data_IF_621424788294
#
_entry.id   IF_621424788294
#
_cell.length_a   1.000
_cell.length_b   1.000
_cell.length_c   1.000
_cell.angle_alpha   90.00
_cell.angle_beta   90.00
_cell.angle_gamma   90.00
#
_symmetry.space_group_name_H-M   'P 1'
#
loop_
_entity.id
_entity.type
_entity.pdbx_description
1 polymer ?
#
# COMPACT_ATOMS: atom_id res chain seq x y z
N UNK A 1 -26.18 8.79 -2.50
CA UNK A 1 -25.57 9.58 -1.62
C UNK A 1 -24.20 8.10 -1.14
N UNK A 2 -23.48 8.25 -0.44
CA UNK A 2 -22.58 7.81 -0.14
C UNK A 2 -23.03 6.89 1.51
N UNK A 3 -23.07 5.70 1.39
CA UNK A 3 -23.81 4.95 2.73
C UNK A 3 -22.52 5.32 3.99
N UNK A 4 -23.23 4.63 5.21
CA UNK A 4 -22.27 4.94 6.42
C UNK A 4 -21.32 4.26 6.35
N UNK A 5 -20.74 2.75 5.82
CA UNK A 5 -20.32 1.79 5.62
C UNK A 5 -19.19 2.13 4.47
N UNK A 6 -19.23 2.85 3.40
CA UNK A 6 -18.84 3.07 2.14
C UNK A 6 -17.41 4.28 2.70
N UNK A 7 -18.59 5.36 3.49
CA UNK A 7 -18.00 6.52 3.96
C UNK A 7 -16.89 6.06 4.79
N UNK A 8 -17.09 5.04 6.23
CA UNK A 8 -16.21 4.82 7.09
C UNK A 8 -14.86 3.97 6.35
N UNK A 9 -15.61 3.24 5.04
CA UNK A 9 -14.15 2.60 4.68
C UNK A 9 -12.94 3.67 3.96
N UNK A 10 -13.72 4.73 2.86
CA UNK A 10 -12.66 5.50 2.50
C UNK A 10 -12.16 6.63 3.30
N UNK A 11 -12.81 6.95 4.47
CA UNK A 11 -12.22 7.72 5.41
C UNK A 11 -11.02 6.81 6.20
N UNK A 12 -11.06 5.61 6.39
CA UNK A 12 -10.11 4.56 6.99
C UNK A 12 -8.89 4.75 6.22
N UNK A 13 -9.11 4.65 4.38
CA UNK A 13 -8.32 4.33 3.88
C UNK A 13 -7.57 5.71 3.30
N UNK A 14 -8.27 6.64 3.65
CA UNK A 14 -7.56 8.11 3.69
C UNK A 14 -6.50 8.39 4.65
N UNK A 15 -7.17 8.17 5.66
CA UNK A 15 -6.21 8.18 7.21
C UNK A 15 -4.96 7.36 6.78
N UNK A 16 -5.20 6.31 6.82
CA UNK A 16 -4.19 5.59 7.10
C UNK A 16 -2.96 5.70 5.74
N UNK A 17 -3.14 6.32 4.74
CA UNK A 17 -2.38 6.80 3.48
C UNK A 17 -1.83 8.04 3.74
N UNK A 18 -2.72 8.93 4.78
CA UNK A 18 -1.81 10.39 4.94
C UNK A 18 -0.90 10.16 6.53
N UNK A 19 -1.23 9.43 6.68
CA UNK A 19 -0.08 9.14 8.22
C UNK A 19 1.15 8.45 7.45
N UNK A 20 0.46 7.49 6.47
CA UNK A 20 2.19 6.73 6.04
C UNK A 20 2.82 7.84 4.63
N UNK A 21 1.86 9.12 4.65
CA UNK A 21 2.76 9.95 3.39
C UNK A 21 3.26 10.87 4.36
N UNK A 22 3.08 11.56 5.49
CA UNK A 22 3.35 12.27 6.52
C UNK A 22 4.72 11.71 7.06
N UNK A 23 4.77 10.28 7.18
CA UNK A 23 6.50 9.80 7.12
C UNK A 23 6.69 9.46 6.14
N UNK A 24 6.44 9.22 5.14
CA UNK A 24 7.64 8.78 3.64
C UNK A 24 7.93 10.79 3.14
N UNK A 25 6.73 11.73 3.61
CA UNK A 25 7.29 12.98 3.57
C UNK A 25 8.99 13.43 4.23
N UNK A 26 8.90 12.85 5.05
CA UNK A 26 9.97 13.57 5.87
C UNK A 26 11.18 12.74 6.08
N UNK A 27 11.17 11.20 4.82
CA UNK A 27 12.08 10.19 5.09
C UNK A 27 13.40 10.99 4.09
N UNK A 28 14.60 11.44 4.52
CA UNK A 28 15.56 11.59 3.93
C UNK A 28 16.13 10.17 2.35
N UNK A 29 15.60 11.17 1.42
CA UNK A 29 15.67 10.32 -0.02
C UNK A 29 17.59 9.48 -0.31
N UNK A 30 18.28 10.22 0.47
CA UNK A 30 19.46 9.60 0.42
C UNK A 30 19.81 8.44 1.16
N UNK A 31 18.49 8.20 2.43
CA UNK A 31 18.67 6.91 3.36
C UNK A 31 17.40 5.89 2.92
N UNK A 32 16.97 6.34 1.56
CA UNK A 32 15.76 5.46 1.34
C UNK A 32 16.05 3.81 1.08
N UNK A 33 17.07 3.24 1.41
CA UNK A 33 17.47 1.92 1.02
C UNK A 33 18.33 1.93 2.75
N UNK A 34 17.77 2.46 3.85
CA UNK A 34 18.54 2.26 4.75
C UNK A 34 17.34 1.14 5.86
N UNK A 35 18.19 0.08 6.71
CA UNK A 35 17.86 -0.82 7.29
C UNK A 35 18.89 -0.59 8.57
N UNK A 36 17.84 -0.93 9.91
CA UNK A 36 18.54 -1.89 10.93
C UNK A 36 18.92 -3.27 10.77
N UNK A 37 18.07 -4.14 10.32
CA UNK A 37 18.43 -4.85 10.75
C UNK A 37 18.22 -5.59 8.69
N UNK A 38 19.02 -6.62 8.47
CA UNK A 38 19.36 -7.28 6.77
C UNK A 38 17.65 -7.48 6.81
N UNK A 39 16.61 -7.71 7.22
CA UNK A 39 15.39 -8.43 7.14
C UNK A 39 14.28 -7.25 7.18
N UNK A 40 14.96 -6.06 7.47
CA UNK A 40 13.54 -4.64 7.39
C UNK A 40 13.20 -4.60 5.88
N UNK A 41 12.17 -3.99 5.78
CA UNK A 41 11.38 -3.41 4.68
C UNK A 41 12.23 -1.67 4.51
N UNK A 42 13.07 -1.51 3.82
CA UNK A 42 13.58 0.05 3.55
C UNK A 42 12.12 0.80 2.33
N UNK A 43 12.63 2.14 2.77
CA UNK A 43 11.41 3.09 1.80
C UNK A 43 11.09 2.40 0.45
N UNK A 44 12.27 2.21 -0.54
CA UNK A 44 11.82 2.25 -1.90
C UNK A 44 11.17 0.83 -2.16
N UNK A 45 11.49 -0.35 -1.18
CA UNK A 45 10.62 -1.57 -1.16
C UNK A 45 9.29 -1.37 -1.14
N UNK A 46 9.38 -0.68 0.66
CA UNK A 46 7.71 -0.61 1.13
C UNK A 46 6.79 0.11 0.09
N UNK A 47 7.50 1.22 -0.55
CA UNK A 47 6.48 2.24 -1.70
C UNK A 47 6.29 0.83 -2.64
N UNK A 48 7.07 0.25 -3.34
CA UNK A 48 6.79 -0.61 -4.67
C UNK A 48 5.86 -1.85 -4.47
N UNK A 49 5.81 -2.22 -3.04
CA UNK A 49 5.13 -3.08 -2.55
C UNK A 49 3.72 -2.69 -1.82
N UNK A 50 3.43 -1.63 -1.60
CA UNK A 50 2.14 -1.16 -1.28
C UNK A 50 1.28 -0.93 -2.87
N UNK A 51 2.31 -0.33 -3.50
CA UNK A 51 1.61 -0.60 -4.99
C UNK A 51 1.37 -1.09 -5.54
N UNK A 52 2.31 -2.75 -5.36
CA UNK A 52 1.88 -3.94 -6.00
C UNK A 52 0.86 -4.31 -5.22
N UNK A 53 0.80 -4.49 -4.19
CA UNK A 53 -0.52 -5.05 -3.21
C UNK A 53 -1.99 -4.31 -3.12
N UNK A 54 -1.73 -3.12 -3.17
CA UNK A 54 -3.47 -2.52 -3.75
C UNK A 54 -4.04 -2.74 -5.07
N UNK A 55 -2.69 -3.31 -6.47
CA UNK A 55 -3.21 -3.49 -8.00
C UNK A 55 -3.39 -4.98 -7.26
N UNK A 56 -2.94 -6.02 -6.51
CA UNK A 56 -3.39 -7.47 -6.58
C UNK A 56 -4.39 -7.79 -5.64
N UNK A 57 -4.76 -6.24 -4.67
CA UNK A 57 -6.13 -6.61 -4.16
C UNK A 57 -7.16 -6.05 -4.87
N UNK A 58 -7.21 -5.28 -5.20
CA UNK A 58 -8.04 -4.56 -6.61
C UNK A 58 -8.52 -6.11 -7.91
N UNK A 59 -7.18 -6.66 -8.32
CA UNK A 59 -7.74 -7.74 -8.65
C UNK A 59 -8.63 -8.61 -8.22
N UNK A 60 -8.42 -9.09 -6.72
CA UNK A 60 -8.64 -9.79 -6.17
C UNK A 60 -10.38 -9.89 -5.88
N UNK A 61 -10.41 -8.22 -5.85
CA UNK A 61 -12.07 -8.19 -5.96
C UNK A 61 -13.09 -7.59 -7.20
N UNK A 62 -12.25 -7.26 -8.17
CA UNK A 62 -12.49 -6.67 -9.55
C UNK A 62 -11.81 -7.07 -10.60
N UNK A 63 -11.74 -8.80 -10.39
CA UNK A 63 -10.59 -9.18 -11.97
C UNK A 63 -10.74 -8.52 -13.23
N UNK A 64 -12.37 -8.10 -13.93
CA UNK A 64 -12.95 -7.87 -14.73
C UNK A 64 -12.66 -6.62 -14.93
N UNK A 65 -11.75 -5.37 -14.13
CA UNK A 65 -12.11 -3.82 -14.16
C UNK A 65 -10.77 -3.54 -14.73
N UNK A 66 -10.79 -2.63 -15.01
CA UNK A 66 -10.02 -1.35 -15.90
C UNK A 66 -8.33 -1.64 -15.39
N UNK A 67 -7.75 -2.03 -16.03
CA UNK A 67 -6.38 -2.97 -15.84
C UNK A 67 -5.02 -1.56 -15.27
N UNK A 68 -5.13 -0.87 -14.08
CA UNK A 68 -4.18 -0.27 -14.04
C UNK A 68 -3.10 -1.70 -13.64
N UNK A 69 -2.12 -1.42 -13.81
CA UNK A 69 -1.38 -2.62 -13.71
C UNK A 69 -0.19 -2.24 -13.33
N UNK A 70 0.61 -2.65 -12.15
CA UNK A 70 2.29 -2.52 -11.90
C UNK A 70 3.25 -2.98 -12.87
N UNK A 71 4.21 -2.68 -13.53
CA UNK A 71 5.26 -3.14 -14.45
C UNK A 71 5.71 -4.82 -14.36
N UNK A 72 5.46 -5.73 -14.76
CA UNK A 72 5.69 -6.95 -14.75
C UNK A 72 6.96 -7.14 -13.61
N UNK A 73 8.01 -6.66 -13.92
CA UNK A 73 9.14 -6.59 -13.11
C UNK A 73 8.62 -6.23 -11.37
N UNK A 74 8.18 -5.67 -11.45
CA UNK A 74 7.25 -5.14 -9.97
C UNK A 74 7.25 -6.37 -9.16
N UNK A 75 6.27 -7.52 -9.63
CA UNK A 75 5.78 -8.50 -9.35
C UNK A 75 6.94 -9.47 -8.95
N UNK A 76 8.11 -9.18 -9.23
CA UNK A 76 8.84 -10.12 -8.48
C UNK A 76 10.38 -9.56 -7.76
N UNK A 77 10.23 -7.66 -7.56
CA UNK A 77 11.06 -7.13 -7.03
C UNK A 77 10.18 -7.00 -5.54
N UNK A 78 8.60 -6.63 -5.27
CA UNK A 78 8.19 -6.08 -4.81
C UNK A 78 7.28 -7.40 -3.62
N UNK A 79 7.00 -8.22 -4.56
CA UNK A 79 6.01 -9.16 -4.03
C UNK A 79 6.46 -9.70 -2.70
N UNK A 80 5.38 -10.39 -1.95
CA UNK A 80 5.55 -10.89 -0.53
C UNK A 80 7.06 -12.03 -0.81
N UNK A 81 8.19 -11.98 0.24
CA UNK A 81 8.96 -12.71 0.04
C UNK A 81 9.96 -12.66 -0.82
N UNK A 82 9.90 -11.72 -1.61
CA UNK A 82 10.89 -11.06 -2.51
C UNK A 82 12.53 -10.48 -1.34
N UNK A 83 13.54 -10.98 -1.91
CA UNK A 83 14.93 -10.22 -1.33
C UNK A 83 14.85 -8.89 -1.10
N UNK A 84 14.82 -7.89 -0.30
CA UNK A 84 14.91 -6.84 -0.36
C UNK A 84 16.58 -6.60 -0.30
N UNK A 85 17.30 -5.86 -1.49
CA UNK A 85 18.44 -5.37 -1.80
C UNK A 85 18.47 -3.88 -1.02
N UNK A 86 19.83 -4.33 -0.74
CA UNK A 86 20.37 -2.52 -0.27
C UNK A 86 20.75 -1.64 -1.26
N UNK A 87 21.05 -2.03 -2.43
CA UNK A 87 21.62 -1.48 -3.65
C UNK A 87 20.27 -0.59 -4.74
N UNK A 88 20.66 0.83 -4.27
CA UNK A 88 19.44 1.74 -4.60
C UNK A 88 19.32 1.36 -6.10
N UNK A 89 19.87 1.17 -7.06
CA UNK A 89 19.85 0.90 -8.37
C UNK A 89 18.83 -0.49 -8.28
N UNK A 90 18.96 -1.02 -7.90
CA UNK A 90 18.26 -2.35 -7.87
C UNK A 90 16.51 -1.90 -7.93
N UNK A 91 16.09 -0.60 -7.68
CA UNK A 91 14.73 -0.40 -7.35
C UNK A 91 14.71 0.79 -8.70
N UNK A 92 12.94 0.90 -8.95
CA UNK A 92 12.88 2.45 -9.61
C UNK A 92 13.21 3.56 -8.84
N UNK A 93 13.36 4.47 -9.46
CA UNK A 93 13.55 6.02 -9.33
C UNK A 93 12.37 6.50 -7.84
N UNK A 94 13.15 6.46 -6.96
CA UNK A 94 11.46 7.40 -5.63
C UNK A 94 10.87 7.98 -6.11
N UNK A 95 10.92 8.66 -7.21
CA UNK A 95 10.14 9.59 -7.76
C UNK A 95 8.54 8.83 -7.93
N UNK A 96 9.35 7.43 -9.41
CA UNK A 96 8.23 6.65 -10.14
C UNK A 96 7.54 5.55 -9.02
N UNK A 97 8.38 5.43 -8.08
CA UNK A 97 7.76 4.71 -6.54
C UNK A 97 6.21 5.36 -6.10
N UNK A 98 6.72 6.77 -5.83
CA UNK A 98 5.92 7.90 -5.59
C UNK A 98 4.82 7.95 -6.53
N UNK A 99 4.99 8.01 -7.28
CA UNK A 99 3.64 8.32 -8.10
C UNK A 99 2.87 7.21 -8.42
N UNK A 100 3.50 6.02 -8.38
CA UNK A 100 2.66 4.76 -8.36
C UNK A 100 1.71 4.41 -7.40
N UNK A 101 2.64 4.65 -6.30
CA UNK A 101 1.67 4.31 -4.95
C UNK A 101 0.70 5.15 -4.94
N UNK A 102 0.68 6.52 -5.12
CA UNK A 102 -0.63 7.07 -5.30
C UNK A 102 -1.44 6.63 -6.58
N UNK A 103 -1.08 6.08 -7.51
CA UNK A 103 -1.95 5.87 -8.91
C UNK A 103 -2.84 4.50 -8.07
N UNK A 104 -2.25 3.84 -7.32
CA UNK A 104 -2.76 2.45 -6.87
C UNK A 104 -3.93 2.71 -6.33
N UNK A 105 -3.31 3.73 -5.38
CA UNK A 105 -4.63 4.23 -3.92
C UNK A 105 -5.62 4.74 -4.26
N UNK A 106 -5.45 5.44 -5.37
CA UNK A 106 -6.68 6.55 -5.69
C UNK A 106 -7.92 5.57 -6.85
N UNK A 107 -7.10 4.40 -7.59
CA UNK A 107 -8.19 3.72 -8.43
C UNK A 107 -8.57 2.47 -7.29
N UNK A 108 -7.94 2.11 -6.27
CA UNK A 108 -8.36 1.00 -5.62
C UNK A 108 -9.70 2.56 -4.48
N UNK A 109 -9.45 3.29 -4.27
CA UNK A 109 -10.58 3.96 -3.57
C UNK A 109 -11.72 4.56 -4.41
N UNK A 110 -11.47 4.33 -5.68
CA UNK A 110 -12.73 4.66 -6.74
C UNK A 110 -13.40 3.71 -6.76
N UNK A 111 -12.66 2.34 -6.60
CA UNK A 111 -13.39 1.38 -7.08
C UNK A 111 -14.40 1.08 -5.89
N UNK A 112 -13.84 1.06 -4.79
CA UNK A 112 -14.83 1.30 -3.41
C UNK A 112 -15.77 2.48 -3.56
N UNK A 113 -15.42 3.38 -3.91
CA UNK A 113 -16.72 4.49 -3.89
C UNK A 113 -17.53 4.75 -4.99
N UNK A 114 -17.28 3.64 -5.62
CA UNK A 114 -18.68 3.39 -6.99
C UNK A 114 -19.13 2.08 -6.29
N UNK A 115 -19.37 1.69 -5.19
CA UNK A 115 -20.00 -0.06 -4.84
C UNK A 115 -21.02 0.55 -4.06
N UNK A 116 -21.94 0.39 -3.77
CA UNK A 116 -23.35 0.06 -2.91
C UNK A 116 -22.67 -0.92 -1.82
N UNK A 117 -23.10 -0.91 -0.68
CA UNK A 117 -23.83 -1.30 1.18
C UNK A 117 -23.59 -3.23 0.67
N UNK A 118 -24.69 -3.23 -0.54
CA UNK A 118 -24.77 -5.03 -1.06
C UNK A 118 -23.50 -5.33 -1.78
N UNK A 119 -22.77 -4.84 -2.30
CA UNK A 119 -21.65 -4.90 -3.20
C UNK A 119 -20.41 -4.80 -2.39
N UNK A 120 -20.44 -3.86 -1.67
CA UNK A 120 -18.99 -3.98 -0.25
C UNK A 120 -19.44 -5.29 0.04
N UNK A 121 -20.58 -5.78 0.15
CA UNK A 121 -20.36 -6.90 1.35
C UNK A 121 -20.77 -8.68 0.65
N UNK A 122 -20.44 -8.07 -0.66
CA UNK A 122 -20.72 -9.28 -2.00
C UNK A 122 -19.43 -10.03 -2.16
N UNK A 123 -19.64 -11.59 -1.73
CA UNK A 123 -18.78 -12.38 -1.84
C UNK A 123 -17.46 -12.37 -2.90
N UNK A 124 -16.37 -11.99 -2.92
CA UNK A 124 -14.97 -11.72 -3.91
C UNK A 124 -14.89 -12.72 -4.47
N UNK A 125 -14.30 -13.25 -5.77
CA UNK A 125 -13.88 -14.39 -6.16
C UNK A 125 -12.67 -14.86 -5.60
N UNK A 126 -13.48 -16.24 -4.83
CA UNK A 126 -12.46 -16.88 -3.75
C UNK A 126 -10.76 -17.41 -4.38
N UNK A 127 -10.83 -17.54 -5.99
CA UNK A 127 -9.81 -18.35 -6.77
C UNK A 127 -8.97 -17.48 -6.97
N UNK A 128 -8.95 -16.08 -6.70
CA UNK A 128 -7.45 -15.00 -6.99
C UNK A 128 -7.20 -14.92 -5.16
N UNK A 129 -7.46 -14.61 -4.27
CA UNK A 129 -7.09 -14.59 -3.23
C UNK A 129 -7.15 -15.63 -1.76
N UNK A 130 -7.54 -17.39 -2.25
CA UNK A 130 -7.70 -18.12 -1.74
C UNK A 130 -8.50 -18.01 -0.50
N UNK A 131 -9.64 -16.88 -0.52
CA UNK A 131 -10.48 -16.51 0.40
C UNK A 131 -10.12 -15.62 1.29
N UNK A 132 -8.95 -15.43 1.36
CA UNK A 132 -7.78 -14.24 2.31
C UNK A 132 -8.93 -12.63 2.19
N UNK A 133 -9.33 -11.92 0.63
CA UNK A 133 -10.26 -11.39 0.42
C UNK A 133 -11.08 -11.41 0.21
N UNK A 134 -12.06 -11.76 1.51
CA UNK A 134 -13.61 -12.21 0.87
C UNK A 134 -14.65 -11.24 0.58
N UNK A 135 -14.20 -10.24 0.70
CA UNK A 135 -15.70 -8.75 -0.09
C UNK A 135 -14.74 -7.55 0.10
N UNK A 136 -15.12 -6.46 -0.51
CA UNK A 136 -14.61 -5.76 -0.52
C UNK A 136 -14.62 -4.62 0.38
N UNK A 137 -15.64 -4.71 1.43
CA UNK A 137 -15.31 -4.17 2.70
C UNK A 137 -14.45 -4.64 4.09
N UNK A 138 -13.86 -6.18 3.98
CA UNK A 138 -13.08 -6.63 4.37
C UNK A 138 -11.78 -6.31 3.77
N UNK A 139 -11.38 -6.66 2.31
CA UNK A 139 -10.04 -6.35 1.77
C UNK A 139 -10.03 -4.43 1.94
N UNK A 140 -11.14 -3.87 1.93
CA UNK A 140 -10.36 -2.56 2.78
C UNK A 140 -9.89 -2.04 3.99
N UNK A 141 -10.44 -2.85 5.00
CA UNK A 141 -9.87 -2.71 6.30
C UNK A 141 -8.40 -3.82 6.31
N UNK A 142 -7.88 -4.74 5.49
CA UNK A 142 -7.14 -5.43 5.32
C UNK A 142 -5.83 -4.27 4.77
N UNK A 143 -6.20 -3.91 3.58
CA UNK A 143 -5.28 -2.71 3.11
C UNK A 143 -5.03 -1.72 4.01
N UNK A 144 -5.92 -0.74 4.57
CA UNK A 144 -5.66 -0.16 6.04
C UNK A 144 -4.81 -0.41 6.99
N UNK A 145 -4.74 -1.82 7.35
CA UNK A 145 -4.33 -2.19 8.29
C UNK A 145 -2.91 -2.83 7.75
N UNK A 146 -2.65 -2.67 6.41
CA UNK A 146 -1.34 -2.89 6.42
C UNK A 146 -0.48 -1.88 5.72
N UNK A 147 -0.99 -0.90 4.91
CA UNK A 147 -0.52 0.37 5.43
C UNK A 147 0.13 0.97 6.62
N UNK A 148 -0.70 0.83 7.73
CA UNK A 148 -0.67 1.17 9.11
C UNK A 148 0.58 0.27 9.34
N UNK A 149 0.75 -1.06 8.98
CA UNK A 149 1.92 -1.82 9.35
C UNK A 149 3.32 -1.33 8.90
N UNK A 150 3.62 -1.19 7.71
CA UNK A 150 4.35 -0.55 7.01
C UNK A 150 4.81 0.80 7.49
N UNK A 151 4.22 1.47 7.88
CA UNK A 151 3.96 2.99 8.42
C UNK A 151 4.59 3.03 9.92
N UNK A 152 4.50 2.01 10.36
CA UNK A 152 5.21 1.48 12.01
C UNK A 152 6.99 1.04 11.79
N UNK A 153 6.87 0.22 10.48
CA UNK A 153 7.98 -0.40 9.95
C UNK A 153 8.80 1.19 9.90
N UNK A 154 8.78 1.68 8.93
CA UNK A 154 9.21 2.91 8.47
C UNK A 154 9.37 4.14 9.54
N UNK A 155 8.65 4.09 10.59
CA UNK A 155 8.65 4.79 11.44
C UNK A 155 9.61 4.25 12.57
N UNK A 156 10.12 3.11 12.27
CA UNK A 156 11.12 2.12 13.61
C UNK A 156 12.62 2.80 12.80
N UNK A 157 12.57 2.67 11.20
CA UNK A 157 13.63 3.21 10.41
C UNK A 157 14.13 4.43 11.11
N UNK A 158 13.13 5.65 10.80
CA UNK A 158 13.52 6.82 11.25
C UNK A 158 13.79 7.08 12.21
N UNK A 159 13.60 6.42 13.18
CA UNK A 159 14.31 6.80 14.95
C UNK A 159 15.18 6.62 15.09
N UNK A 160 15.49 5.38 14.45
CA UNK A 160 17.44 4.84 13.99
C UNK A 160 18.04 5.60 13.51
N UNK A 161 17.68 6.29 12.98
CA UNK A 161 18.23 7.42 11.67
C UNK A 161 18.51 8.72 12.84
N UNK A 162 18.14 8.74 14.09
CA UNK A 162 17.90 9.79 14.69
C UNK A 162 17.02 10.92 14.49
N UNK A 163 15.58 10.55 13.32
CA UNK A 163 14.65 11.53 13.51
C UNK A 163 13.54 11.52 14.54
N UNK A 164 12.98 12.93 14.32
CA UNK A 164 11.81 13.31 15.00
C UNK A 164 10.78 12.54 14.64
N UNK A 165 9.73 12.46 15.58
CA UNK A 165 8.29 12.49 15.00
C UNK A 165 7.87 12.84 13.75
N UNK A 166 7.64 12.15 13.15
CA UNK A 166 6.72 12.41 11.50
C UNK A 166 5.43 13.35 11.83
N UNK A 167 4.99 13.26 13.43
CA UNK A 167 3.85 13.95 13.20
C UNK A 167 3.86 15.29 14.48
N UNK A 168 5.04 15.60 14.76
CA UNK A 168 5.41 16.33 15.57
C UNK A 168 5.54 17.45 14.25
N UNK A 169 5.44 19.13 14.73
CA UNK A 169 5.58 19.97 13.98
C UNK A 169 6.83 20.87 14.53
#
# INVERSE_FOLDING_TARGET
MSSPLQTILLENLAFTRERLMDIISKFPEEQAVFQVCPTDCHLLWTLGHLAVTDIWLLGALNPDGPGITVPEAWNQLFSFGSTVSTEATDYPPLEALRERFHATHEVFCTFIASLDDNALMDDAPAARSNGFVPNAARGSAIKAWHEGWHAGQLSSLRKALGLGSAFAG
#
